data_IF_519715635388
#
_entry.id   IF_519715635388
#
_cell.length_a   1.000
_cell.length_b   1.000
_cell.length_c   1.000
_cell.angle_alpha   90.00
_cell.angle_beta   90.00
_cell.angle_gamma   90.00
#
_symmetry.space_group_name_H-M   'P 1'
#
loop_
_entity.id
_entity.type
_entity.pdbx_description
1 polymer ?
#
# COMPACT_ATOMS: atom_id res chain seq x y z
N UNK A 1 18.92 -9.63 -1.87
CA UNK A 1 19.50 -8.50 -1.54
C UNK A 1 18.26 -7.53 -1.81
N UNK A 2 17.53 -6.89 -0.67
CA UNK A 2 16.09 -5.72 -0.87
C UNK A 2 17.24 -4.54 -1.18
N UNK A 3 16.14 -4.03 -2.08
CA UNK A 3 15.79 -2.52 -2.93
C UNK A 3 15.08 -2.19 -2.79
N UNK A 4 15.33 -0.55 -2.43
CA UNK A 4 13.80 0.63 -2.36
C UNK A 4 13.14 0.38 -4.03
N UNK A 5 12.16 1.03 -3.41
CA UNK A 5 11.22 1.55 -4.41
C UNK A 5 11.84 1.71 -5.54
N UNK A 6 11.29 1.72 -7.11
CA UNK A 6 11.75 2.38 -8.04
C UNK A 6 13.37 1.73 -8.25
N UNK A 7 13.96 0.62 -7.67
CA UNK A 7 15.62 0.64 -7.56
C UNK A 7 15.92 -1.14 -7.57
N UNK A 8 14.17 -1.78 -8.04
CA UNK A 8 14.52 -2.66 -7.56
C UNK A 8 15.34 -4.30 -8.68
N UNK A 9 16.31 -3.38 -9.09
CA UNK A 9 16.66 -3.91 -10.48
C UNK A 9 17.45 -5.32 -10.33
N UNK A 10 17.97 -5.90 -9.34
CA UNK A 10 18.31 -6.64 -9.19
C UNK A 10 17.24 -8.02 -9.01
N UNK A 11 16.08 -7.54 -8.33
CA UNK A 11 14.98 -8.45 -8.17
C UNK A 11 14.52 -8.70 -9.43
N UNK A 12 14.69 -7.38 -10.15
CA UNK A 12 13.47 -8.00 -11.72
C UNK A 12 14.77 -8.96 -12.21
N UNK A 13 15.86 -8.76 -12.69
CA UNK A 13 16.84 -9.67 -12.68
C UNK A 13 16.24 -11.30 -12.35
N UNK A 14 16.08 -11.31 -11.10
CA UNK A 14 16.55 -12.60 -10.58
C UNK A 14 14.96 -13.00 -11.06
N UNK A 15 13.94 -12.37 -10.39
CA UNK A 15 12.77 -12.75 -11.25
C UNK A 15 12.90 -13.27 -12.69
N UNK A 16 13.25 -12.68 -13.35
CA UNK A 16 12.89 -12.66 -15.17
C UNK A 16 13.93 -14.33 -14.80
N UNK A 17 14.91 -14.42 -14.72
CA UNK A 17 15.81 -15.77 -14.54
C UNK A 17 14.93 -16.81 -14.08
N UNK A 18 14.52 -16.56 -12.89
CA UNK A 18 13.74 -17.75 -12.18
C UNK A 18 12.18 -18.60 -13.29
N UNK A 19 11.50 -17.03 -13.59
CA UNK A 19 10.46 -17.57 -14.36
C UNK A 19 11.19 -18.15 -15.91
N UNK A 20 11.88 -17.59 -16.59
CA UNK A 20 12.64 -18.62 -17.67
C UNK A 20 12.74 -19.86 -17.14
N UNK A 21 13.39 -20.29 -15.94
CA UNK A 21 14.09 -21.47 -15.74
C UNK A 21 12.56 -22.47 -15.14
N UNK A 22 11.48 -22.07 -14.94
CA UNK A 22 10.31 -22.38 -14.91
C UNK A 22 9.93 -22.72 -16.47
N UNK A 23 10.36 -22.01 -17.26
CA UNK A 23 9.59 -22.46 -18.66
C UNK A 23 8.23 -21.59 -18.77
N UNK A 24 8.18 -20.11 -17.91
CA UNK A 24 6.91 -19.24 -17.98
C UNK A 24 7.59 -17.69 -18.82
N UNK A 25 6.67 -17.56 -19.94
CA UNK A 25 7.06 -16.53 -20.93
C UNK A 25 7.08 -15.25 -19.65
N UNK A 26 8.17 -14.08 -19.59
CA UNK A 26 8.07 -13.11 -19.00
C UNK A 26 8.28 -11.99 -19.41
N UNK A 27 8.13 -10.45 -19.38
CA UNK A 27 8.67 -9.42 -19.45
C UNK A 27 8.94 -8.65 -18.65
N UNK A 28 9.90 -7.38 -18.81
CA UNK A 28 9.45 -5.95 -18.32
C UNK A 28 9.13 -5.07 -18.71
N UNK A 29 8.55 -4.24 -18.07
CA UNK A 29 8.08 -3.06 -18.24
C UNK A 29 8.70 -2.37 -18.36
N UNK A 30 8.45 -0.59 -19.69
CA UNK A 30 9.15 0.05 -19.76
C UNK A 30 9.58 1.12 -19.09
N UNK A 31 10.83 1.71 -18.81
CA UNK A 31 10.67 2.56 -17.51
C UNK A 31 10.37 2.17 -15.90
N UNK A 32 10.29 0.85 -16.05
CA UNK A 32 9.72 -0.08 -14.68
C UNK A 32 11.05 -1.11 -14.24
N UNK A 33 11.04 -1.26 -12.99
CA UNK A 33 11.19 -2.61 -12.53
C UNK A 33 10.28 -3.42 -12.65
N UNK A 34 8.96 -3.46 -13.03
CA UNK A 34 8.27 -4.76 -12.65
C UNK A 34 8.64 -5.71 -13.58
N UNK A 35 7.87 -6.72 -13.27
CA UNK A 35 7.91 -7.73 -14.20
C UNK A 35 6.58 -8.57 -14.20
N UNK A 36 6.18 -9.36 -15.53
CA UNK A 36 5.18 -9.78 -16.01
C UNK A 36 5.06 -11.44 -16.78
N UNK A 37 4.73 -12.13 -15.61
CA UNK A 37 4.73 -13.82 -16.20
C UNK A 37 3.61 -13.81 -16.85
N UNK A 38 3.32 -14.88 -17.83
CA UNK A 38 2.22 -15.54 -18.34
C UNK A 38 2.04 -17.01 -18.12
N UNK A 39 0.90 -17.45 -17.77
CA UNK A 39 0.75 -19.15 -18.20
C UNK A 39 -0.34 -18.96 -18.69
N UNK A 40 -0.67 -19.69 -19.96
CA UNK A 40 -1.22 -20.09 -20.95
C UNK A 40 -2.95 -19.90 -20.36
N UNK A 41 -3.12 -21.17 -19.69
CA UNK A 41 -4.57 -22.15 -19.46
C UNK A 41 -5.00 -22.67 -20.50
N UNK A 42 -5.85 -23.41 -20.21
CA UNK A 42 -6.60 -24.56 -20.93
C UNK A 42 -7.23 -23.85 -21.83
N UNK A 43 -8.51 -22.76 -21.60
CA UNK A 43 -9.10 -21.88 -22.49
C UNK A 43 -9.12 -20.58 -22.97
N UNK A 44 -9.01 -20.33 -24.29
CA UNK A 44 -8.72 -18.57 -24.67
C UNK A 44 -9.97 -18.12 -23.69
N UNK A 45 -9.13 -16.90 -23.57
CA UNK A 45 -9.94 -15.94 -22.44
C UNK A 45 -9.59 -14.69 -21.64
N UNK A 46 -10.21 -14.26 -20.81
CA UNK A 46 -9.63 -13.57 -20.03
C UNK A 46 -8.56 -13.76 -18.65
N UNK A 47 -7.77 -13.78 -18.26
CA UNK A 47 -7.00 -14.14 -17.06
C UNK A 47 -7.32 -13.23 -15.50
N UNK A 48 -6.51 -14.49 -15.07
CA UNK A 48 -6.67 -14.05 -13.41
C UNK A 48 -5.41 -12.88 -13.75
N UNK A 49 -5.20 -11.90 -12.81
CA UNK A 49 -3.89 -11.52 -12.60
C UNK A 49 -3.57 -11.79 -10.83
N UNK A 50 -2.53 -12.07 -10.52
CA UNK A 50 -2.20 -12.87 -9.41
C UNK A 50 -0.77 -11.34 -8.84
N UNK A 51 -0.47 -10.76 -8.09
CA UNK A 51 0.23 -9.67 -7.86
C UNK A 51 1.12 -10.13 -6.34
N UNK A 52 1.90 -9.71 -6.64
CA UNK A 52 3.21 -9.84 -5.62
C UNK A 52 4.29 -8.27 -5.54
N UNK A 53 4.28 -7.09 -4.41
CA UNK A 53 5.27 -6.59 -4.22
C UNK A 53 6.27 -6.80 -4.20
N UNK A 54 7.14 -5.36 -4.73
CA UNK A 54 9.04 -6.27 -4.52
C UNK A 54 9.46 -5.44 -3.59
N UNK A 55 9.41 -4.08 -3.23
CA UNK A 55 10.72 -3.31 -2.69
C UNK A 55 10.85 -3.63 -1.47
N UNK A 56 11.42 -2.96 -0.73
CA UNK A 56 12.20 -2.71 0.63
C UNK A 56 12.12 -1.50 0.89
N UNK A 57 12.44 -1.25 2.55
CA UNK A 57 12.06 -0.49 3.04
C UNK A 57 13.80 -0.08 4.16
N UNK A 58 14.20 1.27 4.40
CA UNK A 58 15.57 1.52 4.96
C UNK A 58 15.43 1.48 6.29
N UNK A 59 15.24 -0.13 6.47
CA UNK A 59 15.65 -0.45 7.58
C UNK A 59 16.56 -1.44 7.97
N UNK A 60 17.51 -1.00 8.79
CA UNK A 60 18.81 -2.12 9.44
C UNK A 60 17.70 -3.65 9.67
N UNK A 61 17.82 -4.43 9.07
CA UNK A 61 17.75 -5.52 10.21
C UNK A 61 17.93 -6.35 11.10
N UNK A 62 17.81 -6.40 12.19
CA UNK A 62 17.84 -7.30 13.07
C UNK A 62 17.44 -8.63 13.78
N UNK A 63 17.14 -9.11 12.39
CA UNK A 63 16.06 -10.50 12.43
C UNK A 63 17.02 -11.82 13.40
N UNK A 64 18.76 -11.66 13.51
CA UNK A 64 19.41 -12.44 13.90
C UNK A 64 19.51 -13.47 12.80
N UNK A 65 18.86 -13.87 11.75
CA UNK A 65 18.81 -14.98 10.38
C UNK A 65 20.21 -14.87 9.79
N UNK A 66 20.74 -16.01 9.38
CA UNK A 66 21.55 -16.42 8.97
C UNK A 66 21.89 -15.46 7.51
N UNK A 67 20.98 -15.70 6.59
CA UNK A 67 20.50 -15.20 5.41
C UNK A 67 19.79 -13.50 5.45
N UNK A 68 20.04 -12.60 6.90
CA UNK A 68 19.83 -10.98 7.14
C UNK A 68 20.46 -10.61 5.86
N UNK A 69 19.67 -9.21 5.53
CA UNK A 69 20.55 -8.33 4.71
C UNK A 69 21.33 -7.45 5.60
N UNK A 70 22.09 -7.41 4.27
CA UNK A 70 23.83 -6.97 4.85
C UNK A 70 23.71 -5.33 4.13
N UNK A 71 23.13 -4.58 2.97
CA UNK A 71 22.77 -3.71 2.64
C UNK A 71 22.07 -2.71 2.76
N UNK A 72 21.44 -2.48 4.62
CA UNK A 72 20.85 -1.23 5.25
C UNK A 72 19.51 -1.29 4.78
N UNK A 73 18.87 -1.89 4.00
CA UNK A 73 17.74 -2.45 3.86
C UNK A 73 17.08 -3.94 4.46
N UNK A 74 15.72 -3.75 4.34
CA UNK A 74 14.78 -4.91 4.52
C UNK A 74 13.80 -4.46 4.25
N UNK A 75 13.18 -6.46 3.97
CA UNK A 75 11.88 -6.69 3.55
C UNK A 75 11.11 -6.66 4.73
N UNK A 76 10.96 -5.31 5.45
CA UNK A 76 10.14 -5.47 6.97
C UNK A 76 8.97 -5.62 6.58
N UNK A 77 8.12 -5.19 5.41
CA UNK A 77 6.86 -5.68 4.78
C UNK A 77 6.66 -7.10 4.68
N UNK A 78 7.68 -7.78 4.60
CA UNK A 78 7.49 -9.19 3.87
C UNK A 78 7.16 -9.65 2.62
N UNK A 79 7.39 -8.13 1.78
CA UNK A 79 7.21 -8.97 0.00
C UNK A 79 8.00 -9.45 -0.03
N UNK A 80 9.48 -10.00 0.13
CA UNK A 80 10.83 -10.73 -0.24
C UNK A 80 9.38 -12.82 0.00
N UNK A 81 8.46 -12.71 0.91
CA UNK A 81 7.92 -13.26 1.01
C UNK A 81 6.90 -13.44 0.07
N UNK A 82 5.94 -12.06 -0.29
CA UNK A 82 5.10 -12.39 -1.52
C UNK A 82 5.51 -12.66 -3.22
N UNK A 83 6.99 -12.30 -3.10
CA UNK A 83 7.84 -13.10 -4.41
C UNK A 83 7.62 -14.10 -4.45
N UNK A 84 8.31 -14.82 -3.05
CA UNK A 84 8.87 -16.25 -3.27
C UNK A 84 7.30 -16.67 -2.99
N UNK A 85 6.18 -17.01 -2.28
CA UNK A 85 4.56 -17.04 -2.41
C UNK A 85 4.60 -17.36 -3.98
N UNK A 86 4.32 -16.15 -4.77
CA UNK A 86 3.91 -16.14 -6.01
C UNK A 86 4.73 -17.06 -6.66
N UNK A 87 5.86 -16.94 -6.80
CA UNK A 87 6.90 -18.25 -7.48
C UNK A 87 6.67 -19.10 -7.49
N UNK A 88 6.42 -19.85 -6.11
CA UNK A 88 6.12 -20.66 -5.83
C UNK A 88 4.49 -21.62 -6.33
N UNK A 89 3.74 -20.50 -5.98
CA UNK A 89 2.58 -21.21 -6.78
C UNK A 89 2.59 -20.70 -7.90
N UNK A 90 3.40 -19.85 -8.91
CA UNK A 90 3.52 -20.11 -10.25
C UNK A 90 4.61 -22.01 -10.61
N UNK A 91 5.23 -22.04 -9.97
CA UNK A 91 5.66 -23.33 -10.11
C UNK A 91 4.56 -24.50 -9.98
N UNK A 92 4.02 -24.53 -9.28
CA UNK A 92 2.85 -25.28 -9.43
C UNK A 92 2.11 -25.24 -10.05
N UNK A 93 1.62 -24.45 -10.58
CA UNK A 93 0.47 -23.69 -11.59
C UNK A 93 1.05 -24.32 -12.91
N UNK A 94 2.58 -24.34 -13.06
CA UNK A 94 3.05 -24.64 -14.50
C UNK A 94 2.89 -25.81 -14.61
N UNK A 95 3.21 -26.68 -13.74
CA UNK A 95 2.79 -27.98 -14.11
C UNK A 95 1.54 -28.53 -14.59
N UNK A 96 0.85 -27.98 -13.80
CA UNK A 96 -0.68 -28.48 -14.53
C UNK A 96 -1.24 -27.07 -15.77
N UNK A 97 -0.24 -26.69 -16.07
CA UNK A 97 -0.40 -25.32 -17.23
C UNK A 97 -1.82 -25.55 -18.06
N UNK A 98 -1.64 -26.75 -18.77
CA UNK A 98 -2.73 -27.11 -19.75
C UNK A 98 -4.33 -27.26 -19.24
N UNK A 99 -4.39 -27.70 -17.65
CA UNK A 99 -5.14 -27.98 -16.96
C UNK A 99 -5.79 -26.51 -16.49
N UNK A 100 -5.21 -25.23 -16.10
CA UNK A 100 -5.55 -24.05 -15.21
C UNK A 100 -7.37 -23.76 -16.32
N UNK A 101 -7.83 -23.08 -15.25
CA UNK A 101 -9.54 -22.91 -15.86
C UNK A 101 -9.26 -21.83 -16.79
N UNK A 102 -8.52 -20.65 -17.10
CA UNK A 102 -7.92 -19.46 -17.68
C UNK A 102 -6.65 -19.12 -18.01
N UNK A 103 -6.15 -18.43 -18.90
CA UNK A 103 -4.64 -17.92 -18.50
C UNK A 103 -4.35 -17.18 -17.11
N UNK A 104 -3.18 -16.81 -16.57
CA UNK A 104 -2.91 -16.22 -15.23
C UNK A 104 -1.49 -15.29 -15.57
N UNK A 105 -1.99 -13.97 -15.30
CA UNK A 105 -0.24 -13.13 -15.06
C UNK A 105 -0.07 -13.21 -13.88
N UNK A 106 1.32 -13.28 -13.97
CA UNK A 106 1.49 -12.98 -12.23
C UNK A 106 2.54 -11.49 -12.60
N UNK A 107 1.68 -10.37 -11.63
CA UNK A 107 2.42 -9.46 -11.61
C UNK A 107 3.04 -8.92 -10.77
N UNK A 108 4.88 -8.92 -10.80
CA UNK A 108 5.62 -8.54 -9.92
C UNK A 108 5.61 -7.05 -9.68
N UNK A 109 5.54 -6.75 -8.86
CA UNK A 109 4.82 -5.00 -8.95
C UNK A 109 5.80 -4.12 -7.85
N UNK A 110 6.52 -3.12 -8.30
CA UNK A 110 7.34 -2.54 -7.92
C UNK A 110 6.67 -1.09 -6.95
N UNK A 111 7.06 -1.05 -5.98
CA UNK A 111 7.32 0.25 -5.45
C UNK A 111 6.12 0.98 -5.03
N UNK A 112 5.40 -0.11 -4.24
CA UNK A 112 4.66 -0.23 -3.00
C UNK A 112 4.88 0.77 -2.18
N UNK A 113 5.87 0.89 -0.97
CA UNK A 113 6.15 1.50 -0.09
C UNK A 113 6.66 3.31 -0.57
N UNK A 114 6.78 3.28 -2.09
CA UNK A 114 6.86 5.15 -2.29
C UNK A 114 5.68 5.48 -1.34
N UNK A 115 4.26 5.46 -1.97
CA UNK A 115 3.55 5.96 -0.51
C UNK A 115 2.33 7.07 -1.57
N UNK A 116 3.14 7.42 -2.76
CA UNK A 116 2.14 8.34 -3.15
C UNK A 116 1.65 7.70 -4.56
N UNK A 117 2.35 7.75 -5.42
CA UNK A 117 2.33 7.05 -6.89
C UNK A 117 2.00 5.51 -6.84
N UNK A 118 2.95 4.94 -6.33
CA UNK A 118 3.10 3.61 -6.28
C UNK A 118 3.82 3.06 -7.57
N UNK A 119 3.71 1.50 -7.17
CA UNK A 119 3.73 0.75 -9.22
C UNK A 119 3.09 0.27 -9.66
N UNK A 120 1.83 0.34 -9.06
CA UNK A 120 0.46 0.03 -9.52
C UNK A 120 0.20 0.81 -10.94
N UNK A 121 0.15 2.42 -10.42
CA UNK A 121 -0.55 3.25 -11.42
C UNK A 121 0.44 3.08 -12.79
N UNK A 122 1.94 3.26 -13.00
CA UNK A 122 2.34 2.80 -13.97
C UNK A 122 2.33 1.47 -14.78
N UNK A 123 2.09 0.41 -13.92
CA UNK A 123 2.12 -0.81 -14.40
C UNK A 123 0.65 -1.27 -15.22
N UNK A 124 -0.13 -0.70 -14.77
CA UNK A 124 -1.46 -0.16 -15.28
C UNK A 124 -1.41 0.97 -16.68
N UNK A 125 -1.13 1.87 -16.62
CA UNK A 125 -0.54 2.41 -17.86
C UNK A 125 0.45 1.98 -18.82
N UNK A 126 1.14 0.76 -18.86
CA UNK A 126 2.14 -0.13 -19.10
C UNK A 126 0.98 -1.15 -19.56
N UNK A 127 -0.23 -1.22 -19.08
CA UNK A 127 -1.28 -2.04 -20.29
C UNK A 127 -1.33 -3.67 -19.37
N UNK A 128 -0.74 -3.73 -18.59
CA UNK A 128 -0.78 -4.94 -17.77
C UNK A 128 -2.02 -5.52 -17.88
N UNK A 129 -3.50 -4.70 -17.53
CA UNK A 129 -4.59 -5.49 -17.58
C UNK A 129 -5.44 -5.13 -18.95
N UNK A 130 -4.90 -4.91 -19.74
CA UNK A 130 -5.49 -4.65 -21.31
C UNK A 130 -4.71 -5.76 -22.07
N UNK A 131 -3.60 -5.93 -21.99
CA UNK A 131 -2.53 -6.37 -23.22
C UNK A 131 -3.27 -7.76 -22.53
N UNK A 132 -3.10 -8.85 -23.93
CA UNK A 132 -3.52 -10.27 -24.07
C UNK A 132 -2.61 -11.32 -23.48
N UNK A 133 -3.30 -11.58 -22.35
CA UNK A 133 -4.39 -12.11 -22.12
C UNK A 133 -4.93 -11.53 -21.26
N UNK A 134 -6.31 -10.71 -22.06
CA UNK A 134 -6.76 -9.32 -21.22
C UNK A 134 -7.14 -10.09 -19.40
N UNK A 135 -7.01 -9.42 -18.70
CA UNK A 135 -7.03 -9.33 -16.88
C UNK A 135 -8.46 -9.51 -16.62
N UNK A 136 -9.30 -10.31 -16.26
CA UNK A 136 -11.10 -9.89 -15.52
C UNK A 136 -11.02 -9.77 -14.45
N UNK A 137 -10.14 -10.27 -13.49
CA UNK A 137 -10.37 -10.52 -12.14
C UNK A 137 -8.92 -10.36 -11.12
N UNK A 138 -8.34 -9.88 -10.31
CA UNK A 138 -7.44 -9.61 -9.89
C UNK A 138 -7.17 -10.18 -8.35
N UNK A 139 -6.05 -10.85 -7.84
CA UNK A 139 -5.83 -10.99 -6.51
C UNK A 139 -4.41 -10.81 -6.34
N UNK A 140 -4.83 -10.32 -4.79
CA UNK A 140 -3.53 -9.90 -3.78
C UNK A 140 -3.12 -10.24 -2.65
N UNK A 141 -2.52 -10.33 -1.60
CA UNK A 141 -2.41 -10.70 -0.39
C UNK A 141 -1.49 -9.95 0.34
N UNK A 142 -1.49 -9.38 1.39
CA UNK A 142 -0.74 -8.65 2.45
C UNK A 142 -0.51 -9.79 3.81
N UNK A 143 0.77 -10.12 3.79
CA UNK A 143 1.12 -10.68 5.27
C UNK A 143 0.47 -9.87 6.86
N UNK A 144 0.68 -10.22 7.46
CA UNK A 144 -0.45 -9.54 8.54
C UNK A 144 0.25 -10.46 10.15
N UNK A 145 0.88 -9.78 11.16
CA UNK A 145 2.01 -10.02 11.99
C UNK A 145 0.38 -10.44 13.09
N UNK A 146 -0.59 -9.44 13.08
CA UNK A 146 -1.34 -9.58 14.01
C UNK A 146 -2.17 -10.48 14.13
N UNK A 147 -2.27 -11.36 13.11
CA UNK A 147 -3.61 -12.41 12.65
C UNK A 147 -2.52 -13.94 13.11
N UNK A 148 -3.26 -14.97 13.42
CA UNK A 148 -2.36 -16.51 13.70
C UNK A 148 -1.80 -16.50 12.39
N UNK A 149 -0.93 -17.33 12.55
CA UNK A 149 -0.31 -17.87 11.37
C UNK A 149 -0.98 -18.55 10.48
N UNK A 150 -0.89 -18.44 9.25
CA UNK A 150 -1.61 -19.99 8.23
C UNK A 150 -3.55 -19.57 8.79
N UNK A 151 -3.86 -18.17 9.11
CA UNK A 151 -5.40 -17.82 8.76
C UNK A 151 -5.22 -16.59 7.55
N UNK A 152 -6.35 -17.03 6.68
CA UNK A 152 -6.78 -15.88 5.63
C UNK A 152 -7.93 -15.00 6.11
N UNK A 153 -7.61 -13.71 6.29
CA UNK A 153 -8.71 -12.72 6.44
C UNK A 153 -9.32 -11.85 5.57
N UNK A 154 -10.75 -12.05 5.42
CA UNK A 154 -11.45 -11.40 4.66
C UNK A 154 -12.55 -10.01 5.22
N UNK A 155 -12.45 -9.25 4.13
CA UNK A 155 -13.11 -8.16 4.29
C UNK A 155 -13.54 -7.51 2.89
N UNK A 156 -14.81 -7.69 2.61
CA UNK A 156 -16.03 -7.36 1.41
C UNK A 156 -16.48 -6.17 1.80
N UNK A 157 -16.13 -5.67 0.45
CA UNK A 157 -16.04 -3.68 0.61
C UNK A 157 -14.91 -3.32 1.03
N UNK A 158 -14.79 -1.83 1.44
CA UNK A 158 -13.65 -1.11 2.05
C UNK A 158 -12.43 -2.02 3.41
N UNK A 159 -11.38 -2.23 2.50
CA UNK A 159 -10.67 -3.17 3.21
C UNK A 159 -9.38 -2.29 4.03
N UNK A 160 -8.84 -1.03 2.97
CA UNK A 160 -8.02 -0.32 3.80
C UNK A 160 -8.29 1.09 3.31
N UNK A 161 -7.55 1.98 3.65
CA UNK A 161 -7.88 3.40 3.64
C UNK A 161 -6.87 3.87 2.48
N UNK A 162 -7.80 5.11 2.57
CA UNK A 162 -6.85 6.15 1.21
C UNK A 162 -5.54 6.47 1.67
N UNK A 163 -4.30 6.57 1.27
CA UNK A 163 -3.35 7.61 2.09
C UNK A 163 -3.19 9.19 0.88
N UNK A 164 -3.57 10.65 1.81
CA UNK A 164 -3.25 11.57 1.35
C UNK A 164 -1.68 11.88 1.88
N UNK A 165 -1.55 12.74 1.18
CA UNK A 165 0.09 13.87 1.49
C UNK A 165 -0.30 15.13 1.45
N UNK A 166 -0.10 16.25 2.42
CA UNK A 166 -0.53 17.16 2.90
C UNK A 166 0.75 18.09 2.85
N UNK A 167 0.93 19.49 2.04
CA UNK A 167 2.12 20.03 2.54
C UNK A 167 1.99 21.41 2.47
N UNK A 168 2.31 22.52 3.61
CA UNK A 168 1.77 23.69 3.41
C UNK A 168 3.00 24.46 3.90
N UNK A 169 3.00 25.55 3.28
CA UNK A 169 3.60 26.95 3.59
C UNK A 169 2.80 27.58 3.82
N UNK A 170 2.99 28.38 5.39
CA UNK A 170 2.47 28.99 5.62
C UNK A 170 3.61 30.55 5.80
N UNK A 171 3.40 31.44 5.07
CA UNK A 171 3.78 32.62 4.72
C UNK A 171 3.21 33.74 5.77
N UNK A 172 4.45 34.72 6.09
CA UNK A 172 4.22 35.77 7.39
C UNK A 172 5.19 36.85 6.67
N UNK A 173 5.60 37.63 7.57
CA UNK A 173 6.59 38.60 7.64
C UNK A 173 7.32 38.46 8.81
N UNK A 174 8.67 38.02 8.59
CA UNK A 174 9.90 38.00 9.47
C UNK A 174 10.08 39.36 10.13
N UNK A 175 10.78 39.53 11.16
CA UNK A 175 11.49 40.61 12.04
C UNK A 175 11.84 40.12 13.56
N UNK A 176 12.83 41.38 14.02
CA UNK A 176 12.72 41.63 15.22
C UNK A 176 11.74 40.90 16.61
N UNK A 177 11.71 39.77 17.29
CA UNK A 177 11.27 38.68 18.09
C UNK A 177 10.40 40.04 19.04
N UNK A 178 11.17 41.68 19.47
CA UNK A 178 10.66 42.26 20.27
C UNK A 178 9.65 43.39 19.89
N UNK A 179 9.72 42.84 18.78
CA UNK A 179 8.43 44.31 18.10
C UNK A 179 7.63 43.24 16.90
N UNK A 180 6.69 42.67 17.72
CA UNK A 180 5.72 41.55 17.14
C UNK A 180 4.86 41.97 16.03
N UNK A 181 4.15 43.26 16.55
CA UNK A 181 3.67 44.25 15.96
C UNK A 181 3.76 45.04 14.59
N UNK A 182 5.15 44.72 13.97
CA UNK A 182 5.88 45.10 12.84
C UNK A 182 5.93 43.97 11.92
N UNK A 183 5.69 42.99 12.70
CA UNK A 183 5.72 41.74 11.77
C UNK A 183 4.36 40.87 11.42
N UNK A 184 4.73 39.13 11.01
CA UNK A 184 3.35 38.60 10.38
C UNK A 184 3.85 36.93 10.64
N UNK A 185 3.89 36.68 12.18
CA UNK A 185 4.30 35.90 12.87
C UNK A 185 3.75 34.50 12.28
N UNK A 186 4.85 33.51 11.61
CA UNK A 186 4.22 32.57 10.67
C UNK A 186 4.41 31.20 11.68
N UNK A 187 5.01 31.48 12.80
CA UNK A 187 4.90 30.22 13.94
C UNK A 187 3.89 30.36 14.79
N UNK A 188 3.26 31.42 14.86
CA UNK A 188 1.83 31.27 15.38
C UNK A 188 0.93 30.98 14.63
N UNK A 189 1.01 31.86 13.45
CA UNK A 189 0.01 31.01 12.50
C UNK A 189 0.02 29.21 12.04
N UNK A 190 1.21 28.95 12.16
CA UNK A 190 1.15 27.38 12.27
C UNK A 190 0.79 26.42 13.34
N UNK A 191 1.06 27.16 14.42
CA UNK A 191 0.77 26.35 15.78
C UNK A 191 -1.41 26.24 15.68
N UNK A 192 -1.99 27.44 15.44
CA UNK A 192 -2.92 27.88 15.50
C UNK A 192 -3.75 26.28 14.54
N UNK A 193 -3.07 26.42 13.11
CA UNK A 193 -3.36 25.53 11.91
C UNK A 193 -3.29 24.41 12.13
N UNK A 194 -2.12 23.65 13.27
CA UNK A 194 -2.15 22.56 13.74
C UNK A 194 -3.32 22.11 14.68
N UNK A 195 -3.88 22.95 15.27
CA UNK A 195 -4.44 22.75 16.50
C UNK A 195 -6.17 22.47 15.74
N UNK A 196 -6.46 23.60 14.95
CA UNK A 196 -7.61 24.03 14.09
C UNK A 196 -8.01 22.53 13.16
N UNK A 197 -6.32 21.75 12.26
CA UNK A 197 -6.90 20.97 11.65
C UNK A 197 -7.79 19.73 12.49
N UNK A 198 -7.16 19.59 13.76
CA UNK A 198 -7.74 18.07 14.32
C UNK A 198 -9.00 18.67 14.54
N UNK A 199 -9.44 19.78 14.80
CA UNK A 199 -10.98 19.70 14.27
C UNK A 199 -12.07 19.83 13.45
N UNK A 200 -11.37 19.41 12.45
CA UNK A 200 -11.66 19.29 11.32
C UNK A 200 -11.92 17.42 11.01
N UNK A 201 -11.40 16.99 12.17
CA UNK A 201 -11.72 15.45 12.23
C UNK A 201 -12.89 15.16 13.38
N UNK A 202 -12.64 16.06 14.21
CA UNK A 202 -13.86 15.38 15.63
C UNK A 202 -14.87 16.39 15.84
N UNK A 203 -15.06 17.68 14.43
CA UNK A 203 -16.58 18.15 14.90
C UNK A 203 -16.59 18.89 13.26
N UNK A 204 -16.04 18.37 12.20
CA UNK A 204 -16.24 18.60 11.59
C UNK A 204 -16.87 17.64 9.92
N UNK A 205 -17.17 16.48 10.38
CA UNK A 205 -17.44 15.29 9.82
C UNK A 205 -18.23 14.07 10.47
N UNK A 206 -18.84 13.40 10.66
CA UNK A 206 -19.69 12.39 10.74
C UNK A 206 -18.77 11.34 11.86
N UNK A 207 -19.06 10.90 13.21
CA UNK A 207 -18.38 10.22 13.95
C UNK A 207 -18.11 8.86 13.50
N UNK A 208 -19.30 8.42 12.62
CA UNK A 208 -19.01 7.15 12.60
C UNK A 208 -18.41 6.81 11.12
N UNK A 209 -17.98 8.00 10.47
CA UNK A 209 -17.10 7.94 9.28
C UNK A 209 -15.52 8.21 9.46
N UNK A 210 -14.78 6.77 9.14
CA UNK A 210 -13.35 6.96 9.95
C UNK A 210 -11.86 8.19 8.93
N UNK A 211 -11.63 8.83 9.65
CA UNK A 211 -10.38 9.50 8.83
C UNK A 211 -9.04 10.01 9.79
N UNK A 212 -8.18 10.22 9.32
CA UNK A 212 -6.97 10.28 10.23
C UNK A 212 -6.23 11.59 9.51
N UNK A 213 -6.08 12.78 10.34
CA UNK A 213 -5.51 13.49 10.13
C UNK A 213 -4.02 13.85 11.02
N UNK A 214 -2.78 13.79 10.43
CA UNK A 214 -1.64 14.07 11.02
C UNK A 214 -0.79 14.69 10.61
N UNK A 215 -0.34 16.22 11.35
CA UNK A 215 0.51 16.53 11.21
C UNK A 215 2.26 16.01 11.57
N UNK A 216 2.97 15.26 11.05
CA UNK A 216 4.10 14.88 10.78
C UNK A 216 5.42 15.62 11.24
N UNK A 217 5.58 16.56 10.49
CA UNK A 217 6.61 17.60 10.21
C UNK A 217 6.41 19.23 10.52
N UNK A 218 7.11 19.84 11.50
CA UNK A 218 6.92 21.37 10.90
C UNK A 218 8.34 21.85 11.34
N UNK A 219 8.59 22.52 10.46
CA UNK A 219 9.88 23.39 9.96
C UNK A 219 9.95 25.06 10.22
N UNK A 220 10.86 25.71 10.76
CA UNK A 220 10.26 26.64 10.88
C UNK A 220 11.20 27.77 11.50
N UNK A 221 12.29 29.03 11.47
CA UNK A 221 12.62 29.86 12.41
C UNK A 221 14.21 29.12 12.58
N UNK A 222 14.89 29.96 12.84
CA UNK A 222 16.58 30.01 12.67
C UNK A 222 17.45 30.23 14.35
N UNK A 223 16.73 31.44 14.89
CA UNK A 223 17.63 31.81 16.06
C UNK A 223 15.67 32.10 17.15
N UNK A 224 16.12 32.01 18.24
CA UNK A 224 15.49 32.53 19.35
C UNK A 224 14.85 34.36 19.30
N UNK A 225 15.41 34.75 18.39
CA UNK A 225 14.85 36.37 18.33
C UNK A 225 14.79 37.09 17.54
N UNK A 226 14.40 35.78 16.07
CA UNK A 226 14.15 36.40 14.88
C UNK A 226 12.74 35.74 14.48
N UNK A 227 11.66 36.39 14.19
CA UNK A 227 10.77 35.96 13.28
C UNK A 227 11.20 35.50 12.17
N UNK A 228 10.53 34.00 11.92
CA UNK A 228 10.78 33.58 10.06
C UNK A 228 9.72 34.29 9.10
N UNK A 229 10.34 34.17 8.20
CA UNK A 229 8.87 34.46 6.97
C UNK A 229 8.33 33.47 6.43
N UNK A 230 9.13 32.27 7.30
CA UNK A 230 7.80 30.92 6.96
C UNK A 230 7.89 30.04 7.64
N UNK A 231 7.05 29.19 7.23
CA UNK A 231 7.04 27.82 8.22
C UNK A 231 6.55 27.11 7.56
N UNK A 232 7.28 26.02 7.13
CA UNK A 232 6.93 24.50 6.64
C UNK A 232 5.69 23.55 7.69
N UNK A 233 4.79 23.13 7.16
CA UNK A 233 3.73 21.78 7.31
C UNK A 233 3.99 20.53 6.74
N UNK A 234 4.27 19.55 7.45
CA UNK A 234 4.05 18.34 6.47
C UNK A 234 2.81 17.01 6.68
N UNK A 235 2.39 16.65 6.20
CA UNK A 235 1.50 15.90 7.05
C UNK A 235 0.51 14.44 6.18
N UNK A 236 -0.17 13.95 6.84
CA UNK A 236 -1.09 12.74 6.00
C UNK A 236 -2.39 12.52 6.08
N UNK A 237 -3.20 12.54 5.41
CA UNK A 237 -4.85 12.32 5.38
C UNK A 237 -5.06 10.96 5.29
N UNK A 238 -5.72 10.02 6.05
CA UNK A 238 -6.44 8.59 5.86
C UNK A 238 -7.54 8.90 5.75
N UNK A 239 -8.40 8.34 4.61
CA UNK A 239 -9.74 7.94 4.73
C UNK A 239 -10.36 6.37 4.33
N UNK A 240 -11.43 6.38 4.45
CA UNK A 240 -12.04 5.10 3.86
C UNK A 240 -13.42 5.20 2.83
N UNK A 241 -13.53 6.49 2.73
CA UNK A 241 -14.50 6.97 1.52
C UNK A 241 -14.30 7.91 0.94
N UNK A 242 -14.11 8.20 -0.44
CA UNK A 242 -14.06 8.56 -1.75
C UNK A 242 -14.78 10.41 -1.71
N UNK A 243 -16.02 10.36 -0.65
CA UNK A 243 -16.52 11.50 -0.45
C UNK A 243 -15.98 12.27 0.44
N UNK A 244 -15.73 11.74 1.79
CA UNK A 244 -15.18 12.18 2.47
C UNK A 244 -13.53 13.02 2.25
N UNK A 245 -13.28 12.00 1.64
CA UNK A 245 -11.40 12.10 1.22
C UNK A 245 -11.50 14.00 0.32
N UNK A 246 -12.63 13.68 -0.40
CA UNK A 246 -12.41 15.11 -1.04
C UNK A 246 -13.25 16.23 -0.45
N UNK A 247 -14.08 16.11 0.56
CA UNK A 247 -14.37 16.74 1.81
C UNK A 247 -13.40 17.44 2.21
N UNK A 248 -12.62 16.50 3.14
CA UNK A 248 -11.51 16.85 4.17
C UNK A 248 -10.94 18.04 3.19
N UNK A 249 -10.15 17.15 1.90
CA UNK A 249 -9.38 18.22 1.35
C UNK A 249 -10.14 19.87 1.17
N UNK A 250 -11.28 19.71 0.94
CA UNK A 250 -11.92 21.29 0.68
C UNK A 250 -12.16 21.87 2.22
N UNK A 251 -12.12 21.42 2.92
CA UNK A 251 -12.62 21.87 4.41
C UNK A 251 -11.03 22.52 4.95
N UNK A 252 -9.72 21.69 4.96
CA UNK A 252 -8.44 21.64 4.91
C UNK A 252 -7.94 23.19 4.55
N UNK A 253 -7.98 23.30 3.40
CA UNK A 253 -7.92 24.43 2.30
C UNK A 253 -8.57 25.80 2.60
N UNK A 254 -10.06 25.78 3.00
CA UNK A 254 -10.68 27.01 3.50
C UNK A 254 -10.33 27.44 5.09
N UNK A 255 -10.04 26.48 5.78
CA UNK A 255 -9.76 26.63 7.34
C UNK A 255 -8.53 27.32 7.41
N UNK A 256 -7.18 26.55 6.40
CA UNK A 256 -5.82 26.94 6.28
C UNK A 256 -5.52 28.56 5.51
N UNK A 257 -6.48 28.41 4.72
CA UNK A 257 -6.50 30.26 4.27
C UNK A 257 -7.68 31.32 5.03
N UNK A 258 -8.38 30.53 5.83
CA UNK A 258 -8.92 31.14 6.72
C UNK A 258 -8.58 32.13 8.15
N UNK A 259 -7.41 31.29 8.42
CA UNK A 259 -6.58 31.58 9.57
C UNK A 259 -5.44 32.43 9.18
N UNK A 260 -4.93 31.92 7.74
CA UNK A 260 -3.80 32.69 7.26
C UNK A 260 -4.44 34.42 6.76
N UNK A 261 -5.71 34.78 6.47
CA UNK A 261 -6.36 35.57 6.31
C UNK A 261 -6.58 36.57 7.67
N UNK A 262 -6.95 35.84 8.55
CA UNK A 262 -7.15 36.54 10.11
C UNK A 262 -5.95 37.68 10.36
N UNK A 263 -4.77 36.41 10.45
CA UNK A 263 -3.46 37.04 10.92
C UNK A 263 -2.76 38.06 9.98
N UNK A 264 -3.06 38.32 8.53
CA UNK A 264 -2.12 38.97 7.87
C UNK A 264 -1.35 38.37 6.83
N UNK A 265 -1.56 37.28 7.02
CA UNK A 265 -0.53 36.06 6.50
C UNK A 265 -1.18 35.52 5.26
N UNK A 266 -0.19 34.56 4.38
CA UNK A 266 -0.89 33.28 3.10
C UNK A 266 -0.34 32.04 3.73
N UNK A 267 -0.96 31.02 2.70
CA UNK A 267 -0.75 29.80 2.69
C UNK A 267 -0.71 29.26 0.94
N UNK A 268 0.77 28.64 0.74
CA UNK A 268 0.81 27.84 0.03
C UNK A 268 0.09 26.12 -0.04
N UNK A 269 -0.95 25.57 -0.54
CA UNK A 269 -1.45 24.58 0.00
C UNK A 269 -1.30 23.18 -1.19
N UNK A 270 0.01 22.39 -1.41
CA UNK A 270 0.00 21.50 -2.04
C UNK A 270 -0.71 20.13 -1.15
N UNK A 271 -1.70 19.28 -2.27
CA UNK A 271 -2.40 18.26 -1.39
C UNK A 271 -3.03 17.32 -2.59
N UNK A 272 -2.04 15.78 -2.00
CA UNK A 272 -1.94 15.44 -3.40
C UNK A 272 -3.05 13.98 -2.87
N UNK A 273 -3.81 13.25 -3.89
CA UNK A 273 -4.10 12.66 -3.89
C UNK A 273 -3.15 10.66 -3.72
N UNK A 274 -3.01 10.00 -3.00
CA UNK A 274 -2.04 9.54 -3.51
C UNK A 274 -2.44 7.94 -3.47
N UNK A 275 -2.73 7.20 -2.74
CA UNK A 275 -3.34 5.38 -2.78
C UNK A 275 -5.14 5.85 -2.91
N UNK A 276 -5.95 5.00 -3.67
CA UNK A 276 -7.33 5.42 -3.31
C UNK A 276 -7.54 4.63 -2.27
N UNK A 277 -8.79 4.67 -1.80
CA UNK A 277 -9.40 3.54 -1.03
C UNK A 277 -9.20 1.95 -1.15
N UNK A 278 -8.72 0.88 -0.69
CA UNK A 278 -8.75 -0.35 -0.94
C UNK A 278 -10.25 -1.06 -1.39
N UNK A 279 -10.89 -0.99 -1.93
CA UNK A 279 -12.10 -1.91 -1.96
C UNK A 279 -11.99 -3.35 -2.99
N UNK A 280 -12.35 -4.62 -2.06
CA UNK A 280 -12.77 -5.57 -2.20
C UNK A 280 -14.03 -5.56 -2.80
N UNK A 281 -13.97 -6.51 -4.48
CA UNK A 281 -15.75 -7.25 -4.68
C UNK A 281 -16.17 -7.74 -3.89
N UNK A 282 -17.21 -7.60 -3.72
CA UNK A 282 -18.12 -8.08 -2.41
C UNK A 282 -18.35 -9.92 -3.30
N UNK A 283 -18.71 -9.62 -4.37
CA UNK A 283 -18.99 -11.10 -5.10
C UNK A 283 -17.95 -11.71 -4.97
N UNK A 284 -16.66 -11.61 -5.47
CA UNK A 284 -15.67 -12.06 -5.55
C UNK A 284 -14.85 -12.18 -4.16
N UNK A 285 -15.00 -11.81 -3.27
CA UNK A 285 -14.51 -11.72 -2.11
C UNK A 285 -15.21 -13.10 -1.29
N UNK A 286 -16.93 -12.99 -1.87
CA UNK A 286 -17.46 -14.11 -1.11
C UNK A 286 -17.34 -15.66 -1.64
N UNK A 287 -17.13 -15.52 -3.17
CA UNK A 287 -16.78 -16.67 -3.99
C UNK A 287 -15.32 -17.14 -3.33
N UNK A 288 -14.33 -16.39 -3.24
CA UNK A 288 -12.76 -17.02 -2.69
C UNK A 288 -13.34 -17.13 -1.04
N UNK A 289 -13.77 -16.64 0.06
CA UNK A 289 -13.88 -16.79 1.33
C UNK A 289 -14.52 -18.02 1.43
N UNK A 290 -15.93 -18.20 0.79
CA UNK A 290 -16.20 -19.65 0.54
C UNK A 290 -15.18 -21.33 0.18
N UNK A 291 -14.81 -21.13 -0.64
CA UNK A 291 -13.63 -21.73 -1.21
C UNK A 291 -12.53 -21.99 -0.10
N UNK A 292 -11.87 -20.94 0.56
CA UNK A 292 -11.00 -20.76 1.11
C UNK A 292 -11.52 -21.73 2.34
N UNK A 293 -12.83 -21.44 2.77
CA UNK A 293 -13.63 -22.44 4.15
C UNK A 293 -13.85 -24.15 3.83
N UNK A 294 -14.23 -23.77 2.29
CA UNK A 294 -14.15 -25.73 1.96
C UNK A 294 -12.54 -26.23 1.99
N UNK A 295 -11.47 -25.36 1.09
CA UNK A 295 -10.12 -26.34 1.27
C UNK A 295 -9.38 -25.93 2.27
N UNK A 296 -9.32 -24.96 2.90
CA UNK A 296 -8.27 -24.81 4.23
C UNK A 296 -9.21 -25.24 5.39
N UNK A 297 -10.60 -24.94 5.40
CA UNK A 297 -11.10 -24.67 6.72
C UNK A 297 -11.14 -24.30 7.52
N UNK A 298 -12.62 -24.32 8.40
CA UNK A 298 -12.89 -22.90 8.76
C UNK A 298 -12.53 -22.17 9.73
N UNK A 299 -11.67 -23.03 10.78
CA UNK A 299 -10.73 -22.16 11.78
C UNK A 299 -9.61 -21.70 11.18
N UNK A 300 -9.32 -21.18 9.98
CA UNK A 300 -8.61 -20.83 9.04
C UNK A 300 -8.87 -19.65 8.58
N UNK A 301 -10.20 -19.50 8.57
CA UNK A 301 -10.45 -17.95 8.35
C UNK A 301 -11.28 -17.17 9.14
N UNK A 302 -10.47 -15.60 8.93
CA UNK A 302 -10.77 -14.97 9.72
C UNK A 302 -12.19 -13.66 8.90
N UNK A 303 -12.59 -13.31 9.86
CA UNK A 303 -13.61 -12.38 9.03
C UNK A 303 -13.44 -10.96 9.47
N UNK A 304 -13.56 -9.96 8.82
CA UNK A 304 -12.78 -8.68 8.91
C UNK A 304 -14.66 -7.83 9.44
N UNK A 305 -14.65 -7.25 10.15
CA UNK A 305 -15.26 -6.21 10.27
C UNK A 305 -15.52 -4.32 10.16
N UNK A 306 -14.03 -4.27 9.75
CA UNK A 306 -13.18 -2.91 10.25
C UNK A 306 -12.47 -2.82 9.22
N UNK A 307 -12.15 -1.71 8.25
CA UNK A 307 -11.04 -1.53 7.21
C UNK A 307 -9.99 -1.19 8.25
N UNK A 308 -8.60 -1.12 7.94
CA UNK A 308 -7.11 -0.48 8.24
C UNK A 308 -7.13 0.44 7.61
N UNK A 309 -6.60 1.27 8.78
CA UNK A 309 -6.09 2.89 8.40
C UNK A 309 -4.89 2.65 7.37
N UNK A 310 -4.04 1.63 7.36
CA UNK A 310 -3.02 1.38 6.37
C UNK A 310 -3.63 1.48 5.10
N UNK A 311 -2.84 1.79 3.82
CA UNK A 311 -2.67 1.78 2.20
C UNK A 311 -1.81 1.50 1.56
N UNK A 312 -2.94 0.50 0.18
CA UNK A 312 -1.64 -0.32 -0.21
C UNK A 312 -2.25 0.20 -1.89
N UNK A 313 -1.43 0.14 -2.67
CA UNK A 313 -1.81 1.02 -4.08
C UNK A 313 -2.08 -0.45 -4.94
N UNK A 314 -2.23 -1.36 -4.54
CA UNK A 314 -2.99 -2.89 -5.13
C UNK A 314 -4.88 -1.74 -5.75
N UNK A 315 -5.20 -0.94 -4.60
CA UNK A 315 -6.22 -0.27 -5.16
C UNK A 315 -6.60 0.13 -6.21
N UNK A 316 -5.73 0.35 -7.09
CA UNK A 316 -5.46 1.00 -8.60
C UNK A 316 -5.91 -0.38 -9.15
N UNK A 317 -5.82 -1.63 -8.97
CA UNK A 317 -5.80 -2.53 -9.79
C UNK A 317 -7.55 -2.46 -9.87
N UNK A 318 -7.77 -3.13 -8.56
CA UNK A 318 -9.34 -2.66 -7.53
C UNK A 318 -10.08 -1.88 -8.68
N UNK A 319 -9.68 -0.84 -8.93
CA UNK A 319 -10.23 0.30 -9.49
C UNK A 319 -10.57 0.14 -10.73
N UNK A 320 -10.36 -0.72 -11.65
CA UNK A 320 -10.30 -0.96 -12.83
C UNK A 320 -10.85 -2.26 -12.77
N UNK A 321 -10.34 -3.60 -12.25
CA UNK A 321 -11.24 -5.07 -12.40
C UNK A 321 -11.48 -5.26 -11.61
N UNK A 322 -12.55 -5.99 -11.20
CA UNK A 322 -13.59 -6.36 -10.15
C UNK A 322 -12.18 -7.50 -9.29
N UNK A 323 -11.70 -7.66 -8.24
CA UNK A 323 -10.88 -9.14 -7.26
C UNK A 323 -10.67 -8.59 -6.00
N UNK A 324 -9.66 -8.96 -5.31
CA UNK A 324 -9.65 -8.76 -3.99
C UNK A 324 -8.09 -8.97 -3.12
N UNK A 325 -8.36 -8.46 -2.07
CA UNK A 325 -7.26 -8.63 -1.68
C UNK A 325 -7.38 -9.03 -0.11
N UNK A 326 -6.85 -10.00 0.45
CA UNK A 326 -6.69 -10.80 1.60
C UNK A 326 -5.30 -10.50 2.01
N UNK A 327 -5.38 -11.12 3.92
CA UNK A 327 -4.52 -11.19 4.92
C UNK A 327 -4.63 -12.22 5.24
N UNK A 328 -2.87 -12.52 5.05
CA UNK A 328 -2.20 -13.82 5.89
C UNK A 328 -1.64 -13.76 6.93
N UNK A 329 -2.42 -14.30 8.02
CA UNK A 329 -1.41 -14.38 9.48
C UNK A 329 -0.37 -14.75 9.55
N UNK A 330 0.88 -14.27 9.79
CA UNK A 330 2.32 -15.09 10.45
C UNK A 330 2.39 -15.19 11.96
N UNK A 331 1.57 -14.31 12.82
CA UNK A 331 1.25 -14.14 14.18
C UNK A 331 1.52 -15.50 14.88
N UNK A 332 2.93 -15.86 15.37
CA UNK A 332 3.30 -16.83 16.04
C UNK A 332 3.72 -17.03 17.28
N UNK A 333 3.82 -16.24 18.09
CA UNK A 333 4.80 -15.62 19.39
C UNK A 333 5.63 -15.15 19.39
N UNK A 334 6.34 -15.10 18.27
CA UNK A 334 7.75 -15.17 18.04
C UNK A 334 8.34 -14.09 17.08
N UNK A 335 9.13 -14.20 15.99
CA UNK A 335 9.23 -12.80 14.76
C UNK A 335 8.34 -12.39 14.20
N UNK A 336 7.53 -13.67 13.47
CA UNK A 336 6.06 -13.37 12.73
C UNK A 336 5.38 -12.96 13.27
N UNK A 337 5.63 -12.07 14.82
CA UNK A 337 4.49 -11.83 15.23
C UNK A 337 4.48 -9.74 15.49
N UNK A 338 5.92 -9.78 15.30
CA UNK A 338 6.78 -8.65 15.11
C UNK A 338 6.12 -7.43 14.24
N UNK A 339 5.96 -6.29 14.85
CA UNK A 339 5.25 -5.19 13.82
C UNK A 339 5.59 -5.62 12.09
N UNK A 340 4.92 -5.22 11.18
CA UNK A 340 5.29 -4.69 10.39
C UNK A 340 6.23 -3.40 10.30
N UNK A 341 7.34 -3.35 9.43
CA UNK A 341 8.35 -2.09 9.59
C UNK A 341 8.91 -2.13 10.73
N UNK A 342 9.09 -2.78 11.36
CA UNK A 342 9.93 -3.71 12.04
C UNK A 342 11.11 -4.14 11.99
N UNK A 343 12.57 -3.36 12.73
CA UNK A 343 13.95 -4.48 12.00
C UNK A 343 13.51 -6.00 12.22
N UNK A 344 12.68 -6.65 13.45
CA UNK A 344 13.04 -8.27 13.90
C UNK A 344 11.15 -8.77 12.85
N UNK A 345 10.85 -8.01 12.46
CA UNK A 345 9.82 -8.99 11.42
C UNK A 345 10.35 -9.96 10.61
N UNK A 346 9.97 -11.25 10.82
CA UNK A 346 10.47 -12.37 10.06
C UNK A 346 9.56 -13.38 9.98
N UNK A 347 8.69 -13.72 9.08
CA UNK A 347 7.51 -14.21 8.66
C UNK A 347 8.25 -15.88 8.63
N UNK A 348 7.95 -16.86 9.48
CA UNK A 348 8.15 -18.31 8.92
C UNK A 348 7.63 -18.81 7.40
N UNK A 349 8.11 -19.77 7.46
CA UNK A 349 8.38 -20.74 6.21
C UNK A 349 6.65 -20.88 5.88
N UNK A 350 5.74 -21.29 6.92
CA UNK A 350 4.27 -21.96 7.17
C UNK A 350 3.60 -20.91 6.53
N UNK A 351 4.11 -19.30 6.90
CA UNK A 351 3.63 -17.94 6.19
C UNK A 351 3.73 -17.66 5.05
N UNK A 352 4.89 -18.32 4.09
CA UNK A 352 5.02 -18.30 2.98
C UNK A 352 4.29 -19.26 2.23
N UNK A 353 4.33 -20.73 2.61
CA UNK A 353 3.32 -21.97 2.37
C UNK A 353 1.82 -21.37 2.15
N UNK A 354 1.36 -20.92 3.08
CA UNK A 354 -0.06 -20.20 3.50
C UNK A 354 0.00 -19.41 2.38
N UNK A 355 0.44 -18.29 2.13
CA UNK A 355 0.59 -17.46 0.72
C UNK A 355 0.58 -18.03 -0.88
N UNK A 356 1.25 -18.81 -0.53
CA UNK A 356 1.82 -19.39 -1.99
C UNK A 356 0.05 -20.32 -2.64
N UNK A 357 -0.44 -21.03 -1.16
CA UNK A 357 -1.77 -21.68 -1.21
C UNK A 357 -2.85 -20.98 -1.78
N UNK A 358 -2.66 -20.09 -1.45
CA UNK A 358 -3.63 -18.44 -1.29
C UNK A 358 -3.49 -18.28 -3.02
N UNK A 359 -2.60 -18.17 -3.38
CA UNK A 359 -2.18 -17.58 -5.11
C UNK A 359 -3.05 -18.83 -5.69
N UNK A 360 -3.31 -20.22 -5.43
CA UNK A 360 -3.25 -21.21 -6.30
C UNK A 360 -4.94 -21.41 -6.24
N UNK A 361 -5.39 -21.29 -5.01
CA UNK A 361 -6.82 -21.26 -4.59
C UNK A 361 -7.15 -20.18 -5.72
N UNK A 362 -6.85 -19.06 -6.01
CA UNK A 362 -7.25 -17.85 -6.38
C UNK A 362 -7.64 -18.43 -7.91
N UNK A 363 -6.40 -18.55 -8.47
CA UNK A 363 -6.66 -18.88 -9.79
C UNK A 363 -7.68 -19.90 -10.12
N UNK A 364 -8.05 -21.31 -9.06
CA UNK A 364 -9.11 -22.09 -9.72
C UNK A 364 -10.28 -21.24 -9.21
N UNK A 365 -10.54 -20.56 -8.33
CA UNK A 365 -11.61 -19.67 -7.85
C UNK A 365 -12.04 -18.85 -8.93
N UNK A 366 -11.07 -17.82 -9.02
CA UNK A 366 -11.72 -16.38 -10.17
C UNK A 366 -11.35 -17.09 -11.52
N UNK A 367 -10.84 -18.48 -12.04
CA UNK A 367 -10.68 -18.96 -13.51
C UNK A 367 -11.66 -19.73 -13.92
N UNK A 368 -12.72 -20.03 -13.34
CA UNK A 368 -14.02 -20.79 -13.27
C UNK A 368 -15.26 -20.14 -14.19
#
# INVERSE_FOLDING_TARGET
MPELSNQERNTQRMLMRWLRDLGIPAHTLPGSTGVVGTLAGRAPGGAVGLRADMDALPVLEETGATFRSRNHLMHACGHDVHMAALLGAAAFLKRDESHLPCPVKLLFQPAEEEGHRGGAGPMIEAGVLTSAPRVRRVFGLHLRSTLPLGTYAFLPGVAMAAADRVAVRVLGRGGHAAYPHLSVDPIVMASEMVLSLQTLISRSRDPLDPAVLSICRIDGGTKDNILPDEVRLEGTVRTVDPATRRRLRQLLRTRLRGIARASGGSVEIEYDFGYPVLRNDPGVTGALEDAFREEMGRSRIVHLTRPWMGAEDFARFLARVPGTFLFVGTGDGGAGSAPLHSARFLPSDRALLAAAAAHVLAVRTLGA
#
